data_IF_207863390005
#
_entry.id   IF_207863390005
#
_cell.length_a   1.000
_cell.length_b   1.000
_cell.length_c   1.000
_cell.angle_alpha   90.00
_cell.angle_beta   90.00
_cell.angle_gamma   90.00
#
_symmetry.space_group_name_H-M   'P 1'
#
loop_
_entity.id
_entity.type
_entity.pdbx_description
1 polymer ?
#
# COMPACT_ATOMS: atom_id res chain seq x y z
N UNK A 1 6.52 -12.78 -23.99
CA UNK A 1 7.75 -12.40 -23.86
C UNK A 1 8.31 -11.80 -24.72
N UNK A 2 9.00 -10.75 -24.82
CA UNK A 2 9.46 -9.73 -25.59
C UNK A 2 11.02 -9.68 -24.59
N UNK A 3 11.95 -9.51 -25.62
CA UNK A 3 13.54 -8.68 -25.18
C UNK A 3 13.58 -7.51 -25.52
N UNK A 4 14.12 -6.81 -24.69
CA UNK A 4 14.37 -5.34 -24.58
C UNK A 4 15.99 -5.11 -26.08
N UNK A 5 16.75 -6.31 -25.70
CA UNK A 5 17.80 -6.02 -26.73
C UNK A 5 18.08 -7.91 -27.26
N UNK A 6 17.24 -7.97 -28.18
CA UNK A 6 17.26 -9.20 -29.15
C UNK A 6 18.66 -9.40 -29.79
N UNK A 7 19.43 -8.61 -30.14
CA UNK A 7 20.62 -8.74 -30.90
C UNK A 7 21.44 -9.51 -29.93
N UNK A 8 21.63 -9.28 -28.54
CA UNK A 8 22.71 -10.60 -27.64
C UNK A 8 22.04 -11.89 -28.12
N UNK A 9 20.79 -11.91 -27.96
CA UNK A 9 20.51 -13.68 -28.45
C UNK A 9 21.89 -14.26 -29.50
N UNK A 10 22.12 -13.56 -30.03
CA UNK A 10 23.11 -14.06 -31.59
C UNK A 10 24.39 -14.31 -30.54
N UNK A 11 24.81 -13.73 -29.25
CA UNK A 11 25.59 -14.54 -28.18
C UNK A 11 25.73 -15.98 -28.51
N UNK A 12 24.36 -16.61 -28.01
CA UNK A 12 24.56 -18.07 -27.76
C UNK A 12 24.44 -18.82 -29.02
N UNK A 13 25.49 -18.43 -30.04
CA UNK A 13 25.62 -18.99 -30.76
C UNK A 13 27.54 -19.66 -29.96
N UNK A 14 27.71 -19.06 -29.05
CA UNK A 14 29.25 -18.95 -28.35
C UNK A 14 28.86 -20.31 -27.34
N UNK A 15 28.07 -20.11 -26.34
CA UNK A 15 27.92 -21.47 -25.36
C UNK A 15 27.31 -22.96 -26.19
N UNK A 16 26.95 -22.62 -27.42
CA UNK A 16 26.58 -23.79 -28.08
C UNK A 16 27.42 -24.43 -28.77
N UNK A 17 28.66 -23.79 -29.53
CA UNK A 17 30.08 -24.09 -30.09
C UNK A 17 30.73 -24.78 -28.96
N UNK A 18 30.79 -24.37 -27.66
CA UNK A 18 31.48 -24.64 -26.87
C UNK A 18 31.34 -25.87 -25.97
N UNK A 19 29.61 -26.06 -25.92
CA UNK A 19 29.26 -27.43 -25.52
C UNK A 19 28.99 -28.55 -26.67
N UNK A 20 29.13 -28.20 -28.02
CA UNK A 20 28.81 -29.09 -28.84
C UNK A 20 30.29 -29.87 -28.98
N UNK A 21 31.65 -29.12 -29.27
CA UNK A 21 32.87 -29.04 -28.57
C UNK A 21 33.19 -29.78 -27.87
N UNK A 22 33.23 -29.35 -26.54
CA UNK A 22 33.07 -30.50 -25.27
C UNK A 22 32.88 -31.72 -25.59
N UNK A 23 31.44 -32.04 -26.16
CA UNK A 23 30.54 -33.06 -26.05
C UNK A 23 31.28 -34.09 -27.30
N UNK A 24 31.87 -33.45 -28.45
CA UNK A 24 32.59 -33.85 -29.26
C UNK A 24 34.19 -34.40 -29.38
N UNK A 25 35.06 -33.65 -28.32
CA UNK A 25 36.12 -33.70 -28.05
C UNK A 25 36.03 -35.46 -27.33
N UNK A 26 36.89 -35.94 -28.33
CA UNK A 26 37.10 -37.84 -27.46
C UNK A 26 38.76 -36.77 -26.49
N UNK A 27 38.62 -37.30 -25.08
CA UNK A 27 39.37 -36.96 -24.42
C UNK A 27 41.22 -37.75 -25.15
N UNK A 28 41.75 -36.30 -25.25
CA UNK A 28 43.35 -37.23 -25.69
C UNK A 28 43.92 -38.30 -24.22
N UNK A 29 43.58 -39.21 -24.61
CA UNK A 29 43.61 -40.29 -23.26
C UNK A 29 45.03 -39.70 -22.75
N UNK A 30 45.04 -39.80 -21.82
CA UNK A 30 46.26 -39.22 -20.97
C UNK A 30 47.36 -40.39 -20.69
N UNK A 31 47.90 -41.14 -21.48
CA UNK A 31 49.35 -42.13 -20.98
C UNK A 31 49.77 -41.38 -19.99
N UNK A 32 49.04 -42.37 -18.60
CA UNK A 32 49.81 -42.27 -17.19
C UNK A 32 50.72 -43.40 -17.33
N UNK A 33 51.88 -43.25 -16.89
CA UNK A 33 53.25 -44.41 -17.02
C UNK A 33 52.78 -45.08 -15.50
N UNK A 34 51.59 -46.01 -15.79
CA UNK A 34 51.29 -46.31 -14.83
C UNK A 34 50.10 -47.61 -15.44
N UNK A 35 50.53 -48.99 -15.46
CA UNK A 35 49.28 -49.86 -14.64
C UNK A 35 48.90 -50.92 -15.58
N UNK A 36 49.23 -51.80 -15.08
CA UNK A 36 48.55 -53.58 -16.18
C UNK A 36 47.42 -54.02 -15.60
N UNK A 37 46.47 -52.84 -15.39
CA UNK A 37 45.14 -53.12 -14.62
C UNK A 37 43.66 -52.59 -15.81
N UNK A 38 43.34 -53.68 -16.58
CA UNK A 38 41.75 -53.14 -17.04
C UNK A 38 40.66 -52.83 -16.01
N UNK A 39 40.58 -51.17 -16.41
CA UNK A 39 39.42 -50.71 -15.66
C UNK A 39 38.33 -50.98 -16.46
N UNK A 40 37.14 -51.56 -15.25
CA UNK A 40 35.79 -52.13 -16.04
C UNK A 40 35.38 -50.37 -16.49
N UNK A 41 34.62 -50.28 -17.89
CA UNK A 41 34.21 -49.15 -18.16
C UNK A 41 32.96 -48.98 -17.57
N UNK A 42 32.59 -47.41 -16.76
CA UNK A 42 31.84 -46.77 -16.31
C UNK A 42 31.39 -45.50 -17.49
N UNK A 43 30.30 -46.67 -17.98
CA UNK A 43 29.23 -45.55 -18.88
C UNK A 43 28.83 -44.66 -18.03
N UNK A 44 28.17 -44.75 -16.83
CA UNK A 44 27.54 -43.82 -16.30
C UNK A 44 28.22 -42.42 -15.86
N UNK A 45 29.43 -42.57 -15.27
CA UNK A 45 30.59 -41.52 -14.54
C UNK A 45 31.21 -40.90 -16.03
N UNK A 46 31.23 -41.68 -16.99
CA UNK A 46 31.24 -41.05 -18.10
C UNK A 46 30.40 -39.91 -18.57
N UNK A 47 28.83 -40.47 -18.76
CA UNK A 47 27.85 -39.19 -18.42
C UNK A 47 27.97 -37.89 -17.87
N UNK A 48 28.23 -38.62 -16.40
CA UNK A 48 28.15 -37.40 -15.72
C UNK A 48 29.51 -36.83 -15.60
N UNK A 49 30.49 -36.78 -16.04
CA UNK A 49 31.99 -35.98 -16.57
C UNK A 49 31.41 -34.94 -17.41
N UNK A 50 30.50 -35.33 -18.92
CA UNK A 50 30.05 -34.81 -19.76
C UNK A 50 29.43 -33.61 -19.32
N UNK A 51 28.10 -34.69 -18.48
CA UNK A 51 26.90 -33.68 -17.55
C UNK A 51 27.38 -32.13 -17.17
N UNK A 52 29.02 -32.40 -16.57
CA UNK A 52 29.51 -31.76 -15.54
C UNK A 52 30.30 -30.43 -16.55
N UNK A 53 30.87 -30.99 -17.84
CA UNK A 53 31.75 -30.20 -18.72
C UNK A 53 31.04 -29.20 -19.50
N UNK A 54 29.57 -29.68 -19.31
CA UNK A 54 28.40 -28.71 -20.41
C UNK A 54 28.48 -27.68 -19.20
N UNK A 55 28.37 -27.37 -17.87
CA UNK A 55 27.74 -26.45 -17.21
C UNK A 55 28.31 -24.93 -17.92
N UNK A 56 29.50 -24.78 -17.79
CA UNK A 56 29.99 -23.42 -17.81
C UNK A 56 29.49 -23.04 -19.33
N UNK A 57 28.97 -23.72 -20.31
CA UNK A 57 28.13 -23.51 -21.66
C UNK A 57 26.82 -23.18 -20.93
N UNK A 58 26.40 -23.67 -20.42
CA UNK A 58 24.74 -23.69 -19.39
C UNK A 58 24.62 -22.47 -19.30
N UNK A 59 25.64 -21.94 -17.71
CA UNK A 59 26.10 -20.94 -17.58
C UNK A 59 26.02 -19.42 -18.30
N UNK A 60 26.62 -19.47 -19.43
CA UNK A 60 27.22 -18.79 -20.54
C UNK A 60 25.97 -18.09 -21.36
N UNK A 61 24.93 -19.60 -21.38
CA UNK A 61 23.72 -19.12 -22.05
C UNK A 61 23.24 -18.87 -21.22
N UNK A 62 22.99 -18.65 -20.13
CA UNK A 62 21.73 -18.06 -18.87
C UNK A 62 22.17 -17.20 -18.58
N UNK A 63 23.53 -16.55 -18.92
CA UNK A 63 23.65 -15.19 -18.71
C UNK A 63 23.77 -14.40 -20.02
N UNK A 64 24.23 -14.92 -21.04
CA UNK A 64 23.25 -14.01 -22.75
C UNK A 64 22.10 -13.86 -22.39
N UNK A 65 21.45 -14.56 -21.86
CA UNK A 65 19.35 -14.49 -21.65
C UNK A 65 19.37 -13.50 -20.91
N UNK A 66 19.79 -13.15 -19.98
CA UNK A 66 19.81 -12.12 -18.39
C UNK A 66 19.76 -10.69 -19.01
N UNK A 67 21.43 -11.09 -20.15
CA UNK A 67 21.62 -9.49 -20.97
C UNK A 67 21.12 -9.08 -21.75
N UNK A 68 19.91 -10.06 -22.52
CA UNK A 68 19.15 -9.95 -23.20
C UNK A 68 17.91 -9.24 -23.08
N UNK A 69 17.85 -8.85 -21.12
CA UNK A 69 16.44 -8.68 -20.91
C UNK A 69 15.33 -8.98 -20.95
N UNK A 70 14.94 -10.32 -20.63
CA UNK A 70 13.45 -10.90 -20.72
C UNK A 70 12.33 -9.40 -20.67
N UNK A 71 11.02 -9.76 -20.80
CA UNK A 71 10.39 -9.15 -20.51
C UNK A 71 8.97 -9.59 -20.35
N UNK A 72 7.97 -9.55 -19.48
CA UNK A 72 6.43 -9.72 -19.87
C UNK A 72 5.66 -8.67 -19.17
N UNK A 73 4.53 -8.43 -20.13
CA UNK A 73 3.64 -7.18 -20.04
C UNK A 73 2.77 -7.59 -18.99
N UNK A 74 3.06 -7.21 -17.76
CA UNK A 74 2.56 -7.17 -16.62
C UNK A 74 1.31 -6.54 -16.93
N UNK A 75 0.19 -6.66 -16.21
CA UNK A 75 -0.94 -5.66 -15.78
C UNK A 75 -0.71 -5.24 -14.41
N UNK A 76 0.06 -3.77 -14.28
CA UNK A 76 -0.12 -3.26 -12.84
C UNK A 76 -1.34 -3.62 -11.97
N UNK A 77 -1.09 -4.04 -10.79
CA UNK A 77 -1.80 -3.83 -9.50
C UNK A 77 -2.68 -3.00 -9.99
N UNK A 78 -4.00 -3.01 -10.34
CA UNK A 78 -4.99 -1.69 -10.09
C UNK A 78 -5.37 -0.64 -9.32
N UNK A 79 -4.56 0.19 -9.28
CA UNK A 79 -3.99 1.21 -8.52
C UNK A 79 -5.73 1.73 -8.27
N UNK A 80 -6.06 1.32 -6.98
CA UNK A 80 -7.51 2.62 -6.61
C UNK A 80 -7.29 3.70 -6.63
N UNK A 81 -8.03 4.81 -6.56
CA UNK A 81 -8.16 6.12 -7.07
C UNK A 81 -8.04 5.90 -5.81
N UNK A 82 -7.81 6.65 -5.16
CA UNK A 82 -7.09 6.91 -3.56
C UNK A 82 -8.39 7.68 -3.23
N UNK A 83 -9.54 7.25 -2.82
CA UNK A 83 -10.48 8.05 -1.77
C UNK A 83 -10.21 9.12 -0.35
N UNK A 84 -10.04 10.38 -0.14
CA UNK A 84 -9.74 11.06 0.80
C UNK A 84 -11.20 10.89 1.95
N UNK A 85 -10.99 10.46 2.82
CA UNK A 85 -11.80 9.93 3.99
C UNK A 85 -11.18 10.95 5.39
N UNK A 86 -12.06 11.62 6.23
CA UNK A 86 -11.77 12.11 7.08
C UNK A 86 -13.05 11.49 8.35
N UNK A 87 -12.65 10.81 8.91
CA UNK A 87 -13.35 10.27 10.10
C UNK A 87 -13.42 11.66 11.54
N UNK A 88 -14.74 11.94 11.46
CA UNK A 88 -14.87 13.03 12.28
C UNK A 88 -15.77 12.33 13.90
N UNK A 89 -14.65 12.40 14.86
CA UNK A 89 -15.27 11.05 15.79
C UNK A 89 -15.64 12.31 16.95
N UNK A 90 -16.79 11.83 17.71
CA UNK A 90 -17.37 12.62 19.01
C UNK A 90 -16.54 11.87 19.98
N UNK A 91 -15.51 12.11 21.30
CA UNK A 91 -15.07 12.40 22.30
C UNK A 91 -15.95 12.60 23.66
N UNK A 92 -16.94 13.14 23.50
CA UNK A 92 -17.89 14.11 24.45
C UNK A 92 -18.14 12.90 25.74
N UNK A 93 -18.49 13.14 26.69
CA UNK A 93 -18.75 12.81 27.91
C UNK A 93 -19.66 11.47 27.83
N UNK A 94 -20.77 11.44 26.49
CA UNK A 94 -21.57 10.71 26.72
C UNK A 94 -21.29 9.42 25.54
N UNK A 95 -19.90 9.72 24.83
CA UNK A 95 -19.30 8.58 24.29
C UNK A 95 -18.64 7.48 25.02
N UNK A 96 -19.11 7.92 26.56
CA UNK A 96 -18.03 7.21 27.75
C UNK A 96 -18.89 6.18 28.04
N UNK A 97 -19.98 6.60 27.52
CA UNK A 97 -21.31 5.60 28.50
C UNK A 97 -21.15 4.24 27.90
N UNK A 98 -22.21 2.99 28.09
CA UNK A 98 -22.04 1.72 27.67
C UNK A 98 -22.89 1.70 26.27
N UNK A 99 -22.80 1.05 25.53
CA UNK A 99 -23.19 0.25 24.29
C UNK A 99 -23.56 -0.97 24.49
N UNK A 100 -24.38 -1.83 24.98
CA UNK A 100 -24.30 -3.42 25.04
C UNK A 100 -22.75 -3.63 25.98
N UNK A 101 -21.82 -4.68 25.47
CA UNK A 101 -20.59 -4.80 26.14
C UNK A 101 -19.96 -4.02 26.04
N UNK A 102 -20.09 -3.08 25.71
CA UNK A 102 -18.52 -2.15 25.25
C UNK A 102 -18.92 -0.87 25.67
N UNK A 103 -18.37 0.41 25.41
CA UNK A 103 -18.47 1.52 25.51
C UNK A 103 -19.01 2.37 24.30
N UNK A 104 -19.37 3.29 23.66
CA UNK A 104 -20.04 4.16 22.65
C UNK A 104 -18.72 4.04 21.93
N UNK A 105 -17.28 4.99 22.17
CA UNK A 105 -16.55 4.71 21.50
C UNK A 105 -15.77 3.92 21.02
N UNK A 106 -15.38 3.01 22.34
CA UNK A 106 -14.90 1.23 22.16
C UNK A 106 -15.63 0.84 20.97
N UNK A 107 -16.56 0.75 20.48
CA UNK A 107 -17.55 0.49 19.57
C UNK A 107 -17.34 0.55 18.59
N UNK A 108 -17.42 2.51 18.34
CA UNK A 108 -17.11 2.89 16.97
C UNK A 108 -15.66 2.79 16.59
N UNK A 109 -14.87 2.82 17.63
CA UNK A 109 -13.06 2.66 16.93
C UNK A 109 -13.12 1.57 16.38
N UNK A 110 -13.29 0.36 16.77
CA UNK A 110 -13.66 -1.14 16.45
C UNK A 110 -13.98 -1.02 15.03
N UNK A 111 -15.02 -0.52 14.72
CA UNK A 111 -15.70 0.15 13.76
C UNK A 111 -14.95 0.51 12.56
N UNK A 112 -14.50 1.51 12.99
CA UNK A 112 -13.68 2.68 12.40
C UNK A 112 -12.13 1.71 11.88
N UNK A 113 -12.13 0.82 12.54
CA UNK A 113 -10.73 -0.10 12.33
C UNK A 113 -11.16 -1.57 11.55
N UNK A 114 -12.25 -2.06 11.43
CA UNK A 114 -12.92 -3.01 10.45
C UNK A 114 -12.59 -2.16 9.25
N UNK A 115 -12.92 -1.19 9.44
CA UNK A 115 -13.41 -0.02 8.12
C UNK A 115 -12.03 -0.07 7.07
N UNK A 116 -11.57 0.69 7.88
CA UNK A 116 -10.02 0.75 7.16
C UNK A 116 -9.35 -0.54 6.70
N UNK A 117 -9.70 -1.37 6.99
CA UNK A 117 -8.94 -3.22 6.45
C UNK A 117 -9.77 -2.97 5.20
N UNK A 118 -11.01 -2.74 4.92
CA UNK A 118 -11.35 -3.34 3.96
C UNK A 118 -11.15 -1.66 2.79
N UNK A 119 -10.76 -1.15 3.27
CA UNK A 119 -10.34 0.50 2.66
C UNK A 119 -8.53 0.25 2.59
N UNK A 120 -8.07 -0.46 1.84
CA UNK A 120 -6.78 -0.63 1.91
C UNK A 120 -6.30 0.38 0.00
N UNK A 121 -5.44 1.32 0.35
CA UNK A 121 -5.51 2.19 -1.20
C UNK A 121 -5.91 3.44 -0.83
N UNK A 122 -6.73 3.39 0.42
CA UNK A 122 -7.29 4.88 0.17
C UNK A 122 -6.68 6.09 1.43
N UNK A 123 -6.75 6.79 1.61
CA UNK A 123 -6.45 7.97 2.64
C UNK A 123 -7.28 8.05 3.47
N UNK A 124 -6.72 8.15 4.82
CA UNK A 124 -7.92 8.20 6.11
C UNK A 124 -6.93 9.49 6.73
N UNK A 125 -7.96 10.30 7.57
CA UNK A 125 -7.91 10.83 8.61
C UNK A 125 -8.95 10.77 9.66
N UNK A 126 -8.37 11.07 11.13
CA UNK A 126 -9.27 11.29 12.18
C UNK A 126 -8.88 12.41 13.01
N UNK A 127 -10.14 13.15 12.69
CA UNK A 127 -10.52 14.42 13.97
C UNK A 127 -11.23 14.09 14.75
N UNK A 128 -10.93 14.52 16.28
CA UNK A 128 -12.06 14.31 17.34
C UNK A 128 -12.64 15.35 17.59
N UNK A 129 -13.38 15.78 18.09
CA UNK A 129 -14.27 16.74 18.44
C UNK A 129 -14.87 16.25 19.75
N UNK A 130 -15.27 17.77 20.39
CA UNK A 130 -15.99 17.55 21.71
C UNK A 130 -16.35 19.17 21.70
N UNK A 131 -16.21 20.23 22.56
CA UNK A 131 -16.29 21.27 22.58
C UNK A 131 -15.17 21.88 21.66
N UNK A 132 -14.36 21.53 21.14
CA UNK A 132 -13.45 22.08 20.14
C UNK A 132 -13.36 20.74 19.46
N UNK A 133 -12.18 21.36 17.33
CA UNK A 133 -11.95 20.06 17.23
C UNK A 133 -10.88 20.09 16.92
N UNK A 134 -10.22 18.71 17.38
CA UNK A 134 -8.48 18.15 16.94
C UNK A 134 -8.26 17.49 16.01
N UNK A 135 -7.51 18.15 15.22
CA UNK A 135 -6.97 16.90 14.23
C UNK A 135 -6.22 16.11 15.09
N UNK A 136 -6.39 14.69 14.91
CA UNK A 136 -5.72 13.52 15.62
C UNK A 136 -4.19 13.30 14.89
N UNK A 137 -4.78 12.47 13.72
CA UNK A 137 -4.24 12.15 12.30
C UNK A 137 -4.49 12.82 11.16
N UNK A 138 -3.71 13.59 10.71
CA UNK A 138 -4.20 14.06 9.32
C UNK A 138 -4.27 12.73 8.19
N UNK A 139 -4.78 13.13 7.13
CA UNK A 139 -5.21 12.29 6.36
C UNK A 139 -3.66 11.46 5.78
N UNK A 140 -3.71 10.49 5.63
CA UNK A 140 -2.66 9.21 5.05
C UNK A 140 -3.08 7.98 4.56
N UNK A 141 -2.39 7.57 3.97
CA UNK A 141 -2.18 6.67 3.21
C UNK A 141 -2.13 5.01 4.01
N UNK A 142 -1.15 5.34 5.45
CA UNK A 142 -0.87 4.38 5.71
C UNK A 142 -1.84 4.29 7.05
N UNK A 143 -2.42 3.13 7.06
CA UNK A 143 -4.06 3.37 7.84
C UNK A 143 -3.73 2.19 9.21
N UNK A 144 -2.05 2.01 9.56
CA UNK A 144 -1.68 1.50 10.62
C UNK A 144 -1.94 2.80 11.26
N UNK A 145 -0.90 3.82 11.33
CA UNK A 145 -0.85 5.22 12.24
C UNK A 145 -2.11 5.50 12.49
N UNK A 146 -3.25 5.44 11.75
CA UNK A 146 -4.75 5.49 12.20
C UNK A 146 -5.15 4.63 13.40
N UNK A 147 -4.90 2.95 12.92
CA UNK A 147 -5.01 1.80 13.78
C UNK A 147 -4.54 1.94 15.70
N UNK A 148 -3.16 2.43 15.13
CA UNK A 148 -2.67 2.82 16.28
C UNK A 148 -2.99 3.90 17.39
N UNK A 149 -3.30 5.17 16.35
CA UNK A 149 -3.84 6.13 17.03
C UNK A 149 -5.33 6.49 18.00
N UNK A 150 -6.16 5.03 17.24
CA UNK A 150 -7.23 4.79 17.67
C UNK A 150 -7.30 4.36 19.69
N UNK A 151 -6.08 4.02 19.74
CA UNK A 151 -5.98 3.17 21.26
C UNK A 151 -6.06 4.47 22.08
N UNK A 152 -5.40 5.48 21.37
CA UNK A 152 -5.14 6.88 22.34
C UNK A 152 -6.22 7.68 22.35
N UNK A 153 -7.08 7.47 21.38
CA UNK A 153 -7.86 8.58 21.01
C UNK A 153 -9.17 8.63 22.53
N UNK A 154 -9.07 7.62 23.18
CA UNK A 154 -10.29 7.33 24.36
C UNK A 154 -10.58 8.40 24.84
N UNK A 155 -11.77 8.87 24.97
CA UNK A 155 -12.97 10.15 25.40
C UNK A 155 -11.47 9.97 27.36
N UNK A 156 -11.85 8.91 27.64
CA UNK A 156 -11.03 9.04 29.00
C UNK A 156 -9.57 9.51 28.95
N UNK A 157 -8.51 9.82 28.00
CA UNK A 157 -7.44 9.99 27.96
C UNK A 157 -7.47 11.52 27.28
N UNK A 158 -8.66 12.30 27.52
CA UNK A 158 -8.65 13.30 26.55
C UNK A 158 -8.56 14.71 27.64
N UNK A 159 -8.45 15.80 27.48
CA UNK A 159 -8.75 17.35 28.05
C UNK A 159 -9.98 16.66 28.61
N UNK A 160 -9.83 17.91 30.08
CA UNK A 160 -11.50 17.88 30.98
C UNK A 160 -12.20 18.83 30.04
N UNK A 161 -11.84 19.58 29.46
CA UNK A 161 -12.31 20.62 28.72
C UNK A 161 -13.28 20.33 27.24
N UNK A 162 -12.84 19.17 26.75
CA UNK A 162 -13.21 18.02 25.57
C UNK A 162 -14.66 17.76 26.20
N UNK A 163 -15.22 18.06 27.30
CA UNK A 163 -16.79 17.16 27.53
C UNK A 163 -17.65 17.35 26.79
N UNK A 164 -17.91 18.44 26.00
CA UNK A 164 -18.95 19.41 25.32
C UNK A 164 -19.25 18.87 24.18
N UNK A 165 -19.96 19.36 23.31
CA UNK A 165 -20.28 19.01 21.55
C UNK A 165 -20.63 19.74 20.84
N UNK A 166 -19.77 20.15 20.32
CA UNK A 166 -19.57 21.40 18.94
C UNK A 166 -19.47 20.89 17.45
N UNK A 167 -20.67 20.01 17.28
CA UNK A 167 -20.66 19.32 15.45
C UNK A 167 -20.39 20.35 14.40
N UNK A 168 -20.89 21.54 14.48
CA UNK A 168 -21.03 22.81 13.37
C UNK A 168 -19.46 23.22 13.57
N UNK A 169 -18.51 23.56 14.32
CA UNK A 169 -17.17 23.74 14.46
C UNK A 169 -16.38 22.66 13.92
N UNK A 170 -15.96 21.41 14.10
CA UNK A 170 -16.06 20.41 14.00
C UNK A 170 -16.22 19.63 12.33
N UNK A 171 -17.35 20.32 12.48
CA UNK A 171 -17.25 19.75 10.79
C UNK A 171 -16.89 20.71 9.65
N UNK A 172 -16.72 22.17 10.26
CA UNK A 172 -15.93 23.64 9.36
C UNK A 172 -14.81 23.52 9.72
N UNK A 173 -14.13 22.51 10.86
CA UNK A 173 -12.51 22.87 10.51
C UNK A 173 -12.28 21.13 10.05
N UNK A 174 -13.10 20.38 10.03
CA UNK A 174 -12.71 19.17 8.89
C UNK A 174 -13.08 19.80 7.14
N UNK A 175 -13.49 20.20 6.98
CA UNK A 175 -13.62 20.98 5.58
C UNK A 175 -12.45 21.50 5.24
N UNK A 176 -12.27 22.75 6.39
CA UNK A 176 -10.98 23.73 5.88
C UNK A 176 -9.17 22.52 5.58
N UNK A 177 -9.81 21.23 6.93
CA UNK A 177 -8.27 20.52 6.72
C UNK A 177 -8.10 19.80 5.82
N UNK A 178 -9.28 19.11 5.54
CA UNK A 178 -9.91 18.51 4.32
C UNK A 178 -8.91 18.86 3.29
N UNK A 179 -9.45 19.89 2.43
CA UNK A 179 -9.19 20.31 1.37
C UNK A 179 -7.63 20.16 1.16
N UNK A 180 -7.02 20.75 2.20
CA UNK A 180 -5.60 21.16 2.48
C UNK A 180 -4.72 20.22 1.86
N UNK A 181 -5.14 19.06 2.97
CA UNK A 181 -4.77 17.87 2.98
C UNK A 181 -4.82 17.21 2.19
N UNK A 182 -5.93 16.50 1.69
CA UNK A 182 -6.34 16.17 0.10
C UNK A 182 -5.49 17.15 -1.03
N UNK A 183 -5.80 18.55 -1.12
CA UNK A 183 -4.58 19.01 -2.32
C UNK A 183 -3.01 18.45 -2.33
N UNK A 184 -2.20 18.72 -0.79
CA UNK A 184 -0.94 17.71 -0.63
C UNK A 184 -0.77 16.48 -0.99
N UNK A 185 -1.71 15.52 -0.82
CA UNK A 185 -1.62 13.74 -1.33
C UNK A 185 -1.76 14.04 -2.71
N UNK A 186 -2.45 14.88 -3.27
CA UNK A 186 -2.80 14.94 -4.63
C UNK A 186 -1.65 15.58 -5.44
N UNK A 187 -0.85 16.44 -5.04
CA UNK A 187 0.02 17.47 -5.54
C UNK A 187 -0.29 18.77 -6.06
N UNK A 188 -1.30 19.19 -5.87
CA UNK A 188 -2.19 19.97 -6.76
C UNK A 188 -1.93 21.14 -5.79
N UNK A 189 -1.66 21.01 -4.47
CA UNK A 189 -0.87 22.15 -3.33
C UNK A 189 -0.11 23.29 -4.28
N UNK A 190 -0.82 24.63 -4.54
CA UNK A 190 0.41 25.86 -4.92
C UNK A 190 0.48 26.33 -3.71
N UNK A 191 0.91 26.48 -2.71
CA UNK A 191 0.44 27.36 -1.62
C UNK A 191 1.66 27.94 -1.03
N UNK A 192 2.51 28.58 -1.22
CA UNK A 192 3.79 28.81 -0.87
C UNK A 192 4.30 28.46 0.51
N UNK A 193 4.99 27.25 -0.15
CA UNK A 193 5.58 26.40 1.57
C UNK A 193 6.22 27.69 2.18
N UNK A 194 5.94 28.03 3.28
CA UNK A 194 7.09 28.10 4.44
C UNK A 194 8.23 27.36 4.42
N UNK A 195 9.95 27.96 3.78
CA UNK A 195 11.21 27.39 4.14
C UNK A 195 11.25 26.35 5.19
N UNK A 196 10.54 27.20 6.59
CA UNK A 196 10.57 26.68 7.60
C UNK A 196 10.10 25.24 7.47
N UNK A 197 8.82 24.80 7.67
CA UNK A 197 7.80 23.73 7.52
C UNK A 197 8.40 22.28 6.93
N UNK A 198 8.94 23.13 5.69
CA UNK A 198 9.30 21.89 4.93
C UNK A 198 10.83 21.57 4.93
N UNK A 199 11.90 21.85 5.95
CA UNK A 199 13.23 21.94 6.53
C UNK A 199 13.23 21.07 7.36
N UNK A 200 11.82 20.82 8.22
CA UNK A 200 12.00 20.42 9.52
C UNK A 200 11.04 18.56 8.83
N UNK A 201 10.45 18.77 8.04
CA UNK A 201 9.55 17.72 7.06
C UNK A 201 11.24 16.63 7.02
N UNK A 202 11.50 17.54 6.07
CA UNK A 202 12.52 17.00 4.70
C UNK A 202 13.98 16.29 5.69
N UNK A 203 14.05 17.29 6.76
CA UNK A 203 15.21 16.62 8.20
C UNK A 203 14.91 15.53 9.15
N UNK A 204 13.43 15.09 8.96
CA UNK A 204 13.04 13.79 9.72
C UNK A 204 13.13 12.56 8.79
N UNK A 205 12.59 13.29 7.31
CA UNK A 205 12.83 12.16 6.39
C UNK A 205 13.83 11.81 5.78
N UNK A 206 14.84 12.74 6.04
CA UNK A 206 16.48 12.19 5.10
C UNK A 206 16.99 11.26 6.68
N UNK A 207 16.42 11.45 7.87
CA UNK A 207 16.97 10.79 8.86
C UNK A 207 16.72 9.11 8.26
N UNK A 208 14.90 9.31 7.78
CA UNK A 208 14.40 7.93 7.40
C UNK A 208 14.92 6.91 6.44
N UNK A 209 15.14 7.92 5.27
CA UNK A 209 15.42 7.44 4.17
C UNK A 209 17.11 7.36 3.73
N UNK A 210 18.07 7.77 4.99
CA UNK A 210 19.53 7.40 5.34
C UNK A 210 19.19 6.03 5.56
N UNK A 211 18.59 5.25 6.11
CA UNK A 211 18.14 3.83 6.49
C UNK A 211 18.23 3.44 5.48
N UNK A 212 17.27 3.47 4.10
CA UNK A 212 16.43 3.08 3.43
C UNK A 212 16.89 3.19 1.76
N UNK A 213 17.86 2.56 1.50
CA UNK A 213 18.57 2.44 -0.44
C UNK A 213 19.09 3.21 -1.05
N UNK A 214 20.18 2.69 -1.67
CA UNK A 214 20.70 2.81 -2.47
C UNK A 214 19.75 3.15 -4.42
N UNK A 215 20.04 3.43 -4.81
CA UNK A 215 19.70 3.42 -5.81
C UNK A 215 18.14 3.29 -6.63
N UNK A 216 17.86 4.14 -7.92
CA UNK A 216 17.99 4.90 -8.53
C UNK A 216 16.48 5.40 -9.41
N UNK A 217 16.98 6.64 -10.13
CA UNK A 217 15.57 7.41 -10.29
C UNK A 217 15.40 7.16 -11.88
N UNK A 218 14.23 7.26 -12.70
CA UNK A 218 13.52 7.81 -13.76
C UNK A 218 12.23 8.23 -13.80
N UNK A 219 12.22 9.49 -14.02
CA UNK A 219 11.08 10.58 -14.32
C UNK A 219 10.02 10.28 -15.26
N UNK A 220 8.86 10.66 -15.24
CA UNK A 220 7.91 11.62 -16.72
C UNK A 220 6.59 11.50 -16.43
N UNK A 221 6.08 12.69 -16.54
CA UNK A 221 4.51 12.68 -17.26
C UNK A 221 3.55 12.96 -16.20
N UNK A 222 2.81 14.60 -16.33
CA UNK A 222 1.64 14.60 -15.73
C UNK A 222 0.59 13.51 -16.32
N UNK A 223 -0.27 13.52 -15.33
CA UNK A 223 -1.74 13.51 -15.69
C UNK A 223 -2.53 14.72 -14.65
N UNK A 224 -3.42 15.43 -14.34
CA UNK A 224 -3.88 16.04 -13.22
C UNK A 224 -4.77 14.69 -12.19
N UNK A 225 -4.73 14.85 -10.93
CA UNK A 225 -5.31 13.31 -10.80
C UNK A 225 -7.25 13.37 -10.79
N UNK A 226 -8.02 13.08 -11.21
CA UNK A 226 -9.50 13.05 -11.16
C UNK A 226 -10.07 13.65 -9.89
N UNK A 227 -11.13 14.34 -10.06
CA UNK A 227 -11.25 14.96 -8.60
C UNK A 227 -11.79 13.75 -7.42
N UNK A 228 -11.02 13.84 -6.73
CA UNK A 228 -11.39 12.48 -5.75
C UNK A 228 -12.17 12.99 -4.58
N UNK A 229 -12.96 11.93 -4.65
CA UNK A 229 -14.38 12.08 -4.14
C UNK A 229 -13.75 12.03 -2.63
N UNK A 230 -14.19 13.36 -2.03
CA UNK A 230 -13.99 13.90 -0.29
C UNK A 230 -15.15 12.81 0.59
N UNK A 231 -14.83 11.73 1.56
CA UNK A 231 -16.04 11.87 2.23
C UNK A 231 -15.96 11.83 3.52
N UNK A 232 -16.86 12.50 4.38
CA UNK A 232 -16.75 12.84 5.81
C UNK A 232 -17.35 12.01 6.38
N UNK A 233 -17.10 11.16 7.56
CA UNK A 233 -17.95 10.21 8.14
C UNK A 233 -17.68 10.70 9.81
N UNK A 234 -19.17 11.31 10.01
CA UNK A 234 -19.27 11.94 11.26
C UNK A 234 -19.99 10.92 12.17
N UNK A 235 -18.79 10.65 13.67
CA UNK A 235 -19.62 9.48 14.40
C UNK A 235 -19.93 10.48 15.74
N UNK A 236 -21.26 10.58 16.36
CA UNK A 236 -21.82 11.34 17.45
C UNK A 236 -23.07 10.79 17.86
N UNK A 237 -23.41 10.55 19.20
CA UNK A 237 -24.01 10.40 19.98
C UNK A 237 -25.18 11.42 20.29
N UNK A 238 -25.66 12.57 19.73
CA UNK A 238 -26.59 13.36 19.56
C UNK A 238 -25.71 14.82 19.65
N UNK A 239 -27.28 15.71 20.36
CA UNK A 239 -27.19 17.03 20.08
C UNK A 239 -26.16 17.90 20.22
N UNK A 240 -25.56 19.13 19.29
CA UNK A 240 -24.65 19.84 19.10
C UNK A 240 -25.46 21.24 19.81
N UNK A 241 -24.55 21.51 20.82
CA UNK A 241 -24.90 23.32 21.06
C UNK A 241 -24.81 24.34 20.01
N UNK A 242 -23.78 23.87 18.90
CA UNK A 242 -23.87 24.87 18.28
C UNK A 242 -24.47 24.81 16.60
N UNK A 243 -25.39 24.07 17.21
CA UNK A 243 -26.30 24.05 15.52
C UNK A 243 -28.53 23.83 15.46
N UNK A 244 -28.25 25.39 16.46
CA UNK A 244 -29.27 25.95 16.69
C UNK A 244 -30.67 26.86 15.63
N UNK A 245 -29.57 27.30 14.93
CA UNK A 245 -30.49 27.90 13.59
C UNK A 245 -29.92 27.80 12.36
N UNK A 246 -30.89 27.95 11.54
CA UNK A 246 -30.81 27.18 9.89
C UNK A 246 -29.83 27.79 9.08
N UNK A 247 -29.45 29.26 9.80
CA UNK A 247 -28.60 29.99 9.13
C UNK A 247 -26.73 29.06 9.17
N UNK A 248 -26.79 28.52 10.39
CA UNK A 248 -25.55 27.65 10.38
C UNK A 248 -25.86 26.48 9.63
N UNK A 249 -26.29 25.64 9.82
CA UNK A 249 -26.93 24.29 8.88
C UNK A 249 -26.55 24.76 7.38
N UNK A 250 -26.98 25.59 6.89
CA UNK A 250 -26.89 25.88 5.61
C UNK A 250 -25.91 26.57 4.97
N UNK A 251 -24.72 27.21 6.10
CA UNK A 251 -23.25 27.98 5.86
C UNK A 251 -22.06 26.64 6.13
N UNK A 252 -22.98 25.46 6.89
CA UNK A 252 -22.14 24.70 6.96
C UNK A 252 -22.00 23.70 5.62
N UNK A 253 -23.30 23.13 5.63
CA UNK A 253 -23.90 22.72 4.19
C UNK A 253 -22.99 22.91 3.02
N UNK A 254 -23.26 24.26 2.94
CA UNK A 254 -22.59 25.38 1.70
C UNK A 254 -21.47 25.03 2.02
N UNK A 255 -20.56 25.14 2.91
CA UNK A 255 -19.08 24.79 3.13
C UNK A 255 -18.50 23.18 2.37
N UNK A 256 -19.11 22.53 3.38
CA UNK A 256 -18.97 21.08 2.63
C UNK A 256 -19.08 20.60 1.26
N UNK A 257 -20.13 20.79 0.31
CA UNK A 257 -20.31 21.06 -0.74
C UNK A 257 -19.41 21.81 -1.80
N UNK A 258 -18.96 22.96 -1.56
CA UNK A 258 -18.08 23.83 -1.83
C UNK A 258 -16.67 23.16 -1.77
N UNK A 259 -16.44 22.57 -0.92
CA UNK A 259 -15.25 21.54 -0.65
C UNK A 259 -15.26 20.05 -1.32
N UNK A 260 -16.10 19.91 -2.35
CA UNK A 260 -16.51 18.41 -2.71
C UNK A 260 -16.64 17.34 -1.96
N UNK A 261 -17.20 17.87 -0.75
CA UNK A 261 -17.16 16.70 0.89
C UNK A 261 -18.82 15.99 1.36
N UNK A 262 -18.45 14.69 0.38
CA UNK A 262 -19.96 13.85 0.64
C UNK A 262 -20.26 13.72 2.51
N UNK A 263 -20.87 13.78 3.01
CA UNK A 263 -21.12 13.64 4.73
C UNK A 263 -22.02 12.89 4.76
N UNK A 264 -21.49 11.68 5.68
CA UNK A 264 -22.18 10.68 6.42
C UNK A 264 -22.78 10.95 7.93
N UNK A 265 -23.22 11.10 8.59
CA UNK A 265 -23.45 10.76 9.77
C UNK A 265 -24.32 9.63 10.39
N UNK A 266 -23.21 9.16 11.63
CA UNK A 266 -23.43 7.64 12.28
C UNK A 266 -23.97 8.21 13.89
N UNK A 267 -24.89 8.49 13.89
CA UNK A 267 -25.80 8.50 14.99
C UNK A 267 -25.85 6.98 16.17
N UNK A 268 -24.83 7.42 16.99
CA UNK A 268 -24.76 6.16 17.88
C UNK A 268 -26.02 6.55 19.29
N UNK A 269 -26.67 5.49 19.15
CA UNK A 269 -27.83 5.56 20.48
C UNK A 269 -29.23 4.94 20.03
N UNK A 270 -30.01 5.49 20.96
CA UNK A 270 -31.83 5.00 20.79
C UNK A 270 -32.44 5.72 20.43
N UNK A 271 -31.65 7.44 20.44
CA UNK A 271 -32.58 8.33 20.17
C UNK A 271 -32.76 8.86 18.41
N UNK A 272 -33.65 10.03 18.79
CA UNK A 272 -34.08 9.76 16.67
C UNK A 272 -32.58 11.02 16.44
N UNK A 273 -31.96 10.72 15.08
CA UNK A 273 -31.21 11.64 14.79
C UNK A 273 -31.64 12.99 14.57
N UNK A 274 -30.65 13.75 15.01
CA UNK A 274 -30.62 15.50 14.93
C UNK A 274 -30.92 15.64 13.50
N UNK A 275 -32.38 16.76 13.53
CA UNK A 275 -32.74 17.07 12.12
C UNK A 275 -31.66 18.00 11.42
N UNK A 276 -31.08 18.59 12.73
CA UNK A 276 -29.91 19.63 11.82
C UNK A 276 -28.67 18.72 11.22
N UNK A 277 -28.51 17.75 11.34
CA UNK A 277 -27.11 16.96 11.04
C UNK A 277 -27.83 16.36 9.88
N UNK A 278 -28.79 15.81 9.92
CA UNK A 278 -29.22 15.02 9.47
C UNK A 278 -29.49 15.86 7.51
N UNK A 279 -30.17 17.04 8.25
CA UNK A 279 -30.23 18.13 7.03
C UNK A 279 -29.21 18.39 6.08
N UNK A 280 -27.99 18.52 6.77
CA UNK A 280 -26.34 18.73 6.47
C UNK A 280 -25.90 17.54 5.68
N UNK A 281 -26.39 16.15 6.31
CA UNK A 281 -26.41 15.01 5.56
C UNK A 281 -26.29 15.21 4.23
N UNK A 282 -27.73 14.85 3.91
CA UNK A 282 -28.58 15.14 2.90
C UNK A 282 -28.27 16.55 2.08
N UNK A 283 -28.15 17.35 2.55
CA UNK A 283 -27.54 18.37 1.28
C UNK A 283 -25.94 18.40 0.72
N UNK A 284 -25.47 17.60 1.22
CA UNK A 284 -23.96 16.73 0.94
C UNK A 284 -23.84 15.90 0.08
N UNK A 285 -25.69 15.22 -0.60
CA UNK A 285 -25.74 14.24 -1.17
C UNK A 285 -25.01 12.79 -0.27
N UNK A 286 -24.80 12.73 0.99
CA UNK A 286 -24.81 11.59 2.16
C UNK A 286 -26.12 11.52 2.65
N UNK A 287 -26.18 10.34 3.73
CA UNK A 287 -26.96 10.10 4.36
C UNK A 287 -26.86 10.23 6.04
N UNK A 288 -27.95 9.57 6.84
CA UNK A 288 -27.47 9.95 8.57
C UNK A 288 -27.98 8.84 8.70
N UNK A 289 -27.41 7.55 9.60
CA UNK A 289 -27.63 6.27 9.94
C UNK A 289 -27.94 6.20 11.29
N UNK A 290 -28.16 5.05 11.99
CA UNK A 290 -28.96 4.99 12.96
C UNK A 290 -28.08 3.86 13.86
N UNK A 291 -27.24 3.98 14.59
CA UNK A 291 -26.45 2.53 15.43
C UNK A 291 -26.63 2.40 16.73
N UNK A 292 -27.81 1.81 16.46
CA UNK A 292 -28.69 0.96 18.43
C UNK A 292 -27.40 -0.06 19.11
N UNK A 293 -26.48 -0.77 18.54
CA UNK A 293 -25.87 -1.60 18.67
C UNK A 293 -24.71 -1.48 17.97
N UNK A 294 -23.55 -2.44 18.51
CA UNK A 294 -22.10 -2.28 17.98
C UNK A 294 -22.34 -3.35 16.67
N UNK A 295 -23.04 -4.13 16.23
CA UNK A 295 -23.15 -4.63 15.13
C UNK A 295 -24.11 -4.26 14.03
N UNK A 296 -25.02 -3.49 14.52
CA UNK A 296 -25.58 -2.44 13.43
C UNK A 296 -24.53 -1.12 13.01
N UNK A 297 -23.65 -0.97 14.01
CA UNK A 297 -22.68 0.05 13.28
C UNK A 297 -21.72 -0.34 12.50
N UNK A 298 -21.41 -1.90 12.62
CA UNK A 298 -20.23 -1.96 11.53
C UNK A 298 -20.65 -2.64 10.52
N UNK A 299 -22.30 -2.62 10.37
CA UNK A 299 -23.00 -3.09 9.09
C UNK A 299 -23.14 -1.86 8.24
N UNK A 300 -23.62 -0.46 9.06
CA UNK A 300 -23.68 0.99 8.41
C UNK A 300 -21.74 0.98 8.16
N UNK A 301 -21.16 1.20 8.51
CA UNK A 301 -19.79 1.17 8.05
C UNK A 301 -19.57 -0.14 6.58
N UNK A 302 -20.02 -1.08 6.45
CA UNK A 302 -19.94 -1.95 5.44
C UNK A 302 -20.74 -1.70 4.66
N UNK A 303 -22.08 -1.02 4.65
CA UNK A 303 -23.09 -0.18 3.82
C UNK A 303 -22.51 1.26 3.38
N UNK A 304 -21.76 2.02 3.99
CA UNK A 304 -20.83 3.14 3.42
C UNK A 304 -19.77 2.38 2.68
N UNK A 305 -19.39 1.51 3.00
CA UNK A 305 -18.12 1.05 1.98
C UNK A 305 -18.51 0.73 0.44
N UNK A 306 -19.63 -0.41 0.14
CA UNK A 306 -20.52 -0.47 -0.54
C UNK A 306 -21.35 0.55 -1.88
N UNK A 307 -21.25 1.86 -0.72
CA UNK A 307 -22.32 2.77 -1.49
C UNK A 307 -20.92 3.65 -2.43
N UNK A 308 -19.54 3.84 -1.80
CA UNK A 308 -18.86 4.64 -2.25
C UNK A 308 -17.58 3.09 -2.97
N UNK A 309 -17.63 2.78 -4.01
CA UNK A 309 -17.02 1.25 -4.88
C UNK A 309 -15.47 2.23 -5.42
N UNK A 310 -14.92 0.92 -4.78
CA UNK A 310 -12.94 1.75 -5.31
C UNK A 310 -13.32 1.86 -6.58
N UNK A 311 -13.03 3.05 -7.38
CA UNK A 311 -12.85 3.36 -8.37
C UNK A 311 -11.15 2.88 -8.77
N UNK A 312 -10.87 1.79 -9.63
CA UNK A 312 -9.66 1.71 -10.55
C UNK A 312 -9.20 2.35 -11.10
N UNK A 313 -8.21 2.47 -11.42
CA UNK A 313 -7.58 3.39 -12.77
C UNK A 313 -7.02 2.48 -13.93
N UNK A 314 -7.29 1.92 -15.28
CA UNK A 314 -6.50 1.10 -15.54
C UNK A 314 -5.36 1.42 -15.81
N UNK A 315 -4.20 1.14 -15.40
CA UNK A 315 -2.74 1.53 -15.11
C UNK A 315 -2.82 1.33 -16.69
N UNK A 316 -1.74 1.60 -17.70
CA UNK A 316 -1.48 0.79 -18.71
C UNK A 316 -0.25 -0.42 -18.32
N UNK A 317 -0.28 -1.11 -19.40
CA UNK A 317 0.28 -2.55 -18.65
C UNK A 317 1.87 -2.03 -19.29
N UNK A 318 2.69 -2.23 -18.05
CA UNK A 318 3.99 -2.10 -17.82
C UNK A 318 5.24 -3.29 -18.07
N UNK A 319 5.96 -3.00 -18.97
CA UNK A 319 6.68 -4.27 -19.20
C UNK A 319 7.83 -4.43 -17.67
N UNK A 320 7.86 -5.54 -17.47
CA UNK A 320 8.46 -5.98 -16.03
C UNK A 320 9.30 -7.03 -16.62
N UNK A 321 10.61 -6.75 -15.84
CA UNK A 321 11.45 -7.59 -16.43
C UNK A 321 11.29 -9.03 -15.16
N UNK A 322 11.60 -10.44 -16.37
CA UNK A 322 11.52 -11.35 -16.29
C UNK A 322 12.74 -12.43 -15.64
N UNK A 323 13.27 -11.94 -14.82
CA UNK A 323 14.71 -12.72 -14.66
C UNK A 323 14.79 -13.98 -13.38
N UNK A 324 13.87 -14.07 -12.68
CA UNK A 324 13.54 -14.97 -11.69
C UNK A 324 13.97 -16.61 -12.37
N UNK A 325 13.78 -17.12 -13.79
CA UNK A 325 13.50 -18.55 -13.84
C UNK A 325 15.06 -18.96 -14.17
N UNK A 326 15.56 -17.49 -15.31
CA UNK A 326 16.90 -17.81 -15.40
C UNK A 326 17.81 -17.28 -14.25
N UNK A 327 17.51 -16.66 -13.53
CA UNK A 327 18.39 -16.35 -12.48
C UNK A 327 18.50 -17.60 -11.40
N UNK A 328 17.27 -18.50 -11.14
CA UNK A 328 17.32 -19.85 -10.77
C UNK A 328 17.66 -20.62 -11.50
N UNK A 329 17.88 -21.02 -12.82
CA UNK A 329 18.45 -21.99 -13.64
C UNK A 329 20.00 -21.31 -13.71
N UNK A 330 20.54 -19.97 -13.24
CA UNK A 330 22.07 -20.08 -13.43
C UNK A 330 22.55 -19.99 -11.91
N UNK A 331 21.68 -19.99 -11.04
CA UNK A 331 22.35 -20.49 -9.54
C UNK A 331 22.57 -21.89 -9.52
N UNK A 332 21.42 -22.32 -10.03
CA UNK A 332 21.18 -24.11 -9.76
C UNK A 332 22.52 -24.60 -10.79
N UNK A 333 23.16 -24.00 -12.12
CA UNK A 333 24.77 -24.96 -12.69
C UNK A 333 25.60 -23.84 -11.50
N UNK A 334 25.46 -22.74 -11.42
CA UNK A 334 26.57 -22.56 -10.58
C UNK A 334 26.62 -23.39 -9.16
N UNK A 335 26.13 -23.66 -8.39
CA UNK A 335 26.17 -24.58 -7.55
C UNK A 335 26.76 -25.94 -7.74
N UNK A 336 26.08 -26.92 -8.91
CA UNK A 336 26.90 -28.08 -9.32
C UNK A 336 28.27 -27.78 -10.09
N UNK A 337 28.55 -26.58 -10.52
CA UNK A 337 29.85 -26.46 -11.11
C UNK A 337 30.42 -26.05 -9.86
N UNK A 338 30.24 -25.45 -8.21
CA UNK A 338 30.90 -25.49 -7.37
C UNK A 338 31.22 -26.75 -6.79
N UNK A 339 29.98 -27.53 -6.36
CA UNK A 339 30.11 -28.92 -5.97
C UNK A 339 31.28 -29.97 -6.75
N UNK A 340 31.12 -29.61 -8.09
CA UNK A 340 32.21 -30.35 -9.09
C UNK A 340 33.62 -29.92 -8.42
N UNK A 341 34.00 -28.80 -8.45
CA UNK A 341 35.14 -28.09 -8.16
C UNK A 341 35.58 -28.70 -5.96
N UNK A 342 34.67 -28.67 -5.76
CA UNK A 342 34.52 -28.55 -3.73
C UNK A 342 35.35 -30.22 -4.00
N UNK A 343 34.37 -31.41 -4.00
CA UNK A 343 34.79 -32.71 -3.65
C UNK A 343 34.52 -33.68 -4.74
N UNK A 344 34.73 -33.56 -6.15
CA UNK A 344 34.57 -34.70 -6.94
C UNK A 344 35.79 -34.39 -8.30
N UNK A 345 36.78 -33.61 -7.68
CA UNK A 345 37.88 -34.48 -8.47
C UNK A 345 38.23 -35.76 -7.40
N UNK A 346 38.16 -36.85 -7.52
CA UNK A 346 38.36 -38.26 -7.37
C UNK A 346 39.44 -38.46 -8.22
N UNK A 347 40.47 -38.28 -7.23
CA UNK A 347 41.89 -38.28 -8.11
C UNK A 347 41.97 -39.86 -7.81
N UNK A 348 42.04 -40.63 -8.70
CA UNK A 348 42.72 -42.12 -8.08
C UNK A 348 44.32 -41.58 -8.56
N UNK A 349 44.73 -41.63 -7.25
CA UNK A 349 46.03 -42.23 -7.33
C UNK A 349 46.01 -43.94 -6.48
#
# INVERSE_FOLDING_TARGET
MTFVHPQWLLLLVLPLTLGFWSVRRRGAGLRMPFDYQSHASRPWLAGLLRGVELLPAVMLAVAVVLIARPQVLRVPEQDRVATHITVCMDVSGSMGMGMGDQNRYESASAAIESFTYAREGDAIGLTLFGSWPLRWVPLTKDLQVLRNALAFANPRNQPSGMGGTMIGSALSYCADNMQREAARLDGTDTSPQSVDQWRQQRAAEQLFRSASLRSSDAGGGLSSPPSTDRLLILVSDGASGDLNGQDQIDRISGQLSDAGITMYHIHIGSDTIPPAVSSIARATGGDAFLATNSDGLRLIFNHIDQMQPARFVANASLPVDYFEPFAAIGAVALLLYALSLLKWRYTPW
#
